data_IF_554991864816
#
_entry.id   IF_554991864816
#
_cell.length_a   1.000
_cell.length_b   1.000
_cell.length_c   1.000
_cell.angle_alpha   90.00
_cell.angle_beta   90.00
_cell.angle_gamma   90.00
#
_symmetry.space_group_name_H-M   'P 1'
#
loop_
_entity.id
_entity.type
_entity.pdbx_description
1 polymer ?
#
# COMPACT_ATOMS: atom_id res chain seq x y z
N UNK A 1 7.21 16.05 3.17
CA UNK A 1 6.15 15.23 3.03
C UNK A 1 5.49 16.17 4.38
N UNK A 2 5.71 16.58 5.05
CA UNK A 2 5.04 17.57 6.09
C UNK A 2 4.56 18.51 5.68
N UNK A 3 5.60 19.75 5.34
CA UNK A 3 5.76 20.94 4.71
C UNK A 3 5.07 20.91 3.37
N UNK A 4 4.95 20.13 2.81
CA UNK A 4 4.04 19.99 1.15
C UNK A 4 3.03 20.00 1.59
N UNK A 5 2.29 19.05 2.34
CA UNK A 5 1.08 18.45 3.04
C UNK A 5 0.07 20.50 3.92
N UNK A 6 1.36 20.86 4.65
CA UNK A 6 0.86 21.80 5.19
C UNK A 6 0.73 22.85 3.93
N UNK A 7 1.22 23.41 3.07
CA UNK A 7 1.16 24.16 1.72
C UNK A 7 0.13 24.08 1.26
N UNK A 8 -0.02 22.35 1.40
CA UNK A 8 -1.62 22.54 0.35
C UNK A 8 -2.75 22.52 1.07
N UNK A 9 -2.70 22.20 2.63
CA UNK A 9 -3.88 22.66 3.79
C UNK A 9 -4.03 24.38 3.52
N UNK A 10 -2.69 25.31 3.90
CA UNK A 10 -3.08 26.46 4.02
C UNK A 10 -3.19 26.97 2.29
N UNK A 11 -3.45 26.25 0.82
CA UNK A 11 -3.76 27.13 -0.07
C UNK A 11 -5.53 26.20 -0.17
N UNK A 12 -6.03 25.75 0.87
CA UNK A 12 -7.25 25.50 0.90
C UNK A 12 -7.82 23.98 0.41
N UNK A 13 -6.75 22.60 0.61
CA UNK A 13 -6.89 21.80 0.76
C UNK A 13 -7.59 20.86 2.16
N UNK A 14 -8.23 19.65 1.76
CA UNK A 14 -9.27 19.38 3.53
C UNK A 14 -8.38 18.93 4.35
N UNK A 15 -6.49 18.66 4.14
CA UNK A 15 -5.41 18.04 5.07
C UNK A 15 -5.90 16.82 4.92
N UNK A 16 -5.02 15.78 4.99
CA UNK A 16 -5.01 14.00 5.04
C UNK A 16 -4.33 13.78 6.69
N UNK A 17 -4.77 12.37 6.99
CA UNK A 17 -4.14 11.68 7.82
C UNK A 17 -3.01 10.92 7.50
N UNK A 18 -1.73 11.02 7.29
CA UNK A 18 -0.80 10.65 6.89
C UNK A 18 -0.10 9.77 7.42
N UNK A 19 -0.06 8.37 7.24
CA UNK A 19 0.66 6.87 8.49
C UNK A 19 1.48 6.38 7.60
N UNK A 20 2.73 6.89 7.99
CA UNK A 20 4.34 6.29 7.92
C UNK A 20 3.99 4.89 8.18
N UNK A 21 4.62 3.64 7.71
CA UNK A 21 4.55 2.33 7.99
C UNK A 21 5.90 1.93 7.60
N UNK A 22 7.23 1.85 8.74
CA UNK A 22 8.44 1.25 8.86
C UNK A 22 8.25 -0.04 8.09
N UNK A 23 9.54 -0.12 7.53
CA UNK A 23 9.98 -1.87 6.73
C UNK A 23 10.39 -2.48 7.91
N UNK A 24 10.51 -3.54 8.29
CA UNK A 24 11.82 -4.48 8.98
C UNK A 24 12.90 -4.76 8.61
N UNK A 25 13.53 -3.24 7.62
CA UNK A 25 14.59 -3.30 7.36
C UNK A 25 15.25 -4.65 6.25
N UNK A 26 16.49 -5.77 6.82
CA UNK A 26 16.45 -6.55 5.79
C UNK A 26 15.43 -7.24 5.59
N UNK A 27 14.25 -7.74 6.63
CA UNK A 27 12.41 -7.96 5.52
C UNK A 27 12.02 -7.47 4.66
N UNK A 28 12.50 -6.01 4.40
CA UNK A 28 12.12 -5.43 3.40
C UNK A 28 11.54 -6.07 2.17
N UNK A 29 12.35 -7.26 1.74
CA UNK A 29 12.02 -7.67 0.54
C UNK A 29 10.61 -8.49 0.65
N UNK A 30 10.96 -9.12 1.69
CA UNK A 30 9.53 -10.18 2.27
C UNK A 30 8.50 -9.66 2.53
N UNK A 31 8.28 -8.30 3.25
CA UNK A 31 7.16 -7.71 3.54
C UNK A 31 7.00 -7.20 2.34
N UNK A 32 7.11 -6.68 0.80
CA UNK A 32 6.89 -5.79 0.38
C UNK A 32 6.50 -7.05 -1.39
N UNK A 33 6.66 -8.21 -1.01
CA UNK A 33 6.59 -8.91 -2.40
C UNK A 33 5.91 -10.08 -1.96
N UNK A 34 4.46 -10.17 -2.13
CA UNK A 34 3.55 -11.25 -1.91
C UNK A 34 3.57 -12.52 -2.65
N UNK A 35 4.98 -12.28 -3.80
CA UNK A 35 5.19 -13.68 -4.11
C UNK A 35 7.11 -14.17 -4.15
N UNK A 36 7.42 -14.87 -4.19
CA UNK A 36 9.14 -15.06 -4.16
C UNK A 36 9.74 -15.04 -5.53
N UNK A 37 10.62 -14.29 -5.23
CA UNK A 37 11.58 -14.17 -6.47
C UNK A 37 12.71 -15.14 -6.55
N UNK A 38 13.21 -16.00 -6.86
CA UNK A 38 14.35 -17.03 -7.09
C UNK A 38 15.71 -16.17 -6.49
N UNK A 39 15.73 -15.00 -7.42
CA UNK A 39 17.15 -14.58 -6.89
C UNK A 39 17.06 -13.71 -5.59
N UNK A 40 15.74 -13.05 -5.42
CA UNK A 40 15.92 -12.28 -4.22
C UNK A 40 15.01 -12.40 -3.34
N UNK A 41 14.62 -13.95 -3.16
CA UNK A 41 13.47 -14.19 -2.07
C UNK A 41 12.10 -13.49 -1.41
N UNK A 42 11.44 -13.31 -0.71
CA UNK A 42 10.41 -12.86 -0.64
C UNK A 42 9.34 -13.47 -0.21
N UNK A 43 8.15 -12.99 -0.54
CA UNK A 43 6.58 -14.27 -0.08
C UNK A 43 5.69 -14.10 1.19
N UNK A 44 6.35 -12.65 2.00
CA UNK A 44 5.21 -12.46 2.71
C UNK A 44 4.05 -11.55 2.50
N UNK A 45 4.20 -10.47 1.33
CA UNK A 45 3.68 -9.28 1.36
C UNK A 45 2.25 -9.49 1.03
N UNK A 46 1.65 -10.96 1.18
CA UNK A 46 0.43 -10.81 1.77
C UNK A 46 0.01 -10.77 2.88
N UNK A 47 0.79 -11.14 4.00
CA UNK A 47 0.75 -11.23 5.46
C UNK A 47 1.05 -9.15 5.80
N UNK A 48 1.28 -8.73 5.15
CA UNK A 48 1.78 -7.13 4.76
C UNK A 48 0.23 -6.81 4.92
N UNK A 49 -0.07 -7.27 3.55
CA UNK A 49 -1.64 -6.72 3.00
C UNK A 49 -2.51 -6.87 4.08
N UNK A 50 -2.73 -8.53 4.78
CA UNK A 50 -3.21 -8.73 5.47
C UNK A 50 -3.10 -7.84 6.88
N UNK A 51 -2.24 -7.55 7.32
CA UNK A 51 -2.08 -6.32 8.45
C UNK A 51 -2.54 -5.14 8.03
N UNK A 52 -2.16 -4.28 6.90
CA UNK A 52 -2.43 -3.46 6.55
C UNK A 52 -3.96 -3.01 6.71
N UNK A 53 -4.94 -4.37 5.54
CA UNK A 53 -6.06 -3.74 6.11
C UNK A 53 -6.46 -4.45 6.79
N UNK A 54 -6.56 -5.55 7.71
CA UNK A 54 -7.36 -5.98 8.75
C UNK A 54 -6.92 -5.69 10.37
N UNK A 55 -5.40 -4.97 10.05
CA UNK A 55 -5.50 -4.21 11.34
C UNK A 55 -5.12 -3.24 11.84
N UNK A 56 -4.06 -2.53 10.93
CA UNK A 56 -3.76 -0.94 10.77
C UNK A 56 -4.88 -0.31 10.61
N UNK A 57 -5.40 -0.46 8.98
CA UNK A 57 -6.38 0.37 8.73
C UNK A 57 -7.22 0.43 9.90
N UNK A 58 -8.07 -0.35 10.35
CA UNK A 58 -9.54 -0.70 11.42
C UNK A 58 -8.97 0.08 12.41
N UNK A 59 -7.17 0.03 13.13
CA UNK A 59 -6.98 0.54 14.26
C UNK A 59 -7.11 2.14 13.76
N UNK A 60 -6.82 2.77 13.04
CA UNK A 60 -6.51 3.72 12.37
C UNK A 60 -7.70 4.93 12.57
N UNK A 61 -9.15 4.09 11.73
CA UNK A 61 -10.57 4.47 11.54
C UNK A 61 -10.87 4.50 12.99
N UNK A 62 -10.10 3.86 13.81
CA UNK A 62 -11.14 3.69 15.25
C UNK A 62 -10.43 4.87 16.75
N UNK A 63 -9.11 5.10 16.06
CA UNK A 63 -8.60 5.98 17.18
C UNK A 63 -8.12 7.72 16.73
N UNK A 64 -8.88 7.93 15.40
CA UNK A 64 -8.51 9.00 14.57
C UNK A 64 -9.78 9.52 13.52
N UNK A 65 -10.01 10.99 13.89
CA UNK A 65 -11.08 11.10 13.05
C UNK A 65 -10.94 10.83 11.26
N UNK A 66 -10.91 9.94 10.71
CA UNK A 66 -10.84 9.52 9.43
C UNK A 66 -12.13 9.46 8.88
N UNK A 67 -12.14 9.78 7.33
CA UNK A 67 -13.00 9.33 6.55
C UNK A 67 -13.11 7.71 6.23
N UNK A 68 -14.11 7.23 6.64
CA UNK A 68 -13.89 5.75 6.64
C UNK A 68 -13.99 5.06 5.22
N UNK A 69 -14.94 5.44 4.83
CA UNK A 69 -15.26 4.88 3.14
C UNK A 69 -13.93 4.57 2.45
N UNK A 70 -13.58 3.75 1.58
CA UNK A 70 -12.51 3.24 1.16
C UNK A 70 -12.08 4.04 -0.05
N UNK A 71 -13.37 4.96 -0.56
CA UNK A 71 -13.14 6.04 -1.49
C UNK A 71 -12.18 7.49 -1.36
N UNK A 72 -11.88 7.22 0.28
CA UNK A 72 -10.97 8.25 1.19
C UNK A 72 -9.60 8.01 1.19
N UNK A 73 -9.61 6.87 1.20
CA UNK A 73 -8.20 5.84 1.99
C UNK A 73 -7.14 5.68 0.52
N UNK A 74 -5.83 5.83 0.90
CA UNK A 74 -5.11 5.99 -0.69
C UNK A 74 -4.24 5.02 0.22
N UNK A 75 -3.54 4.01 -0.83
CA UNK A 75 -2.09 3.09 -0.51
C UNK A 75 -1.56 4.18 -1.53
N UNK A 76 0.33 4.45 -0.87
CA UNK A 76 1.32 5.27 -1.89
C UNK A 76 2.26 4.56 -2.00
N UNK A 77 3.57 4.37 -2.39
CA UNK A 77 4.54 3.65 -2.90
C UNK A 77 5.49 3.46 -3.69
N UNK A 78 6.56 3.85 -3.94
CA UNK A 78 7.93 3.23 -4.73
C UNK A 78 8.38 2.66 -4.98
N UNK A 79 8.82 1.69 -5.89
CA UNK A 79 9.96 1.07 -6.04
C UNK A 79 8.74 -0.64 -5.73
N UNK A 80 9.42 -1.02 -4.69
CA UNK A 80 8.92 -2.51 -3.96
C UNK A 80 8.00 -1.74 -3.25
N UNK A 81 8.04 -0.59 -2.64
CA UNK A 81 6.24 0.18 -1.61
C UNK A 81 4.96 -0.04 -2.82
N UNK A 82 5.64 0.45 -4.60
CA UNK A 82 4.90 0.51 -5.54
C UNK A 82 4.21 -0.74 -6.05
N UNK A 83 4.71 -1.94 -5.99
CA UNK A 83 4.39 -3.16 -6.31
C UNK A 83 3.30 -3.59 -5.03
N UNK A 84 3.57 -3.41 -3.71
CA UNK A 84 2.60 -3.83 -2.73
C UNK A 84 1.51 -3.05 -2.05
N UNK A 85 2.13 -1.36 -2.68
CA UNK A 85 0.78 -0.89 -2.38
C UNK A 85 -0.28 -1.18 -3.72
N UNK A 86 0.19 -1.61 -5.08
CA UNK A 86 -1.05 -1.92 -6.15
C UNK A 86 -1.33 -3.40 -5.95
N UNK A 87 -0.55 -4.50 -5.27
CA UNK A 87 -1.47 -5.60 -4.90
C UNK A 87 -2.29 -5.69 -3.47
N UNK A 88 -1.76 -5.04 -2.41
CA UNK A 88 -3.16 -4.74 -1.64
C UNK A 88 -3.84 -3.57 -1.56
N UNK A 89 -4.04 -2.92 -2.70
CA UNK A 89 -5.50 -1.77 -3.74
C UNK A 89 -6.26 -2.87 -4.03
N UNK A 90 -5.50 -3.87 -5.04
CA UNK A 90 -6.51 -4.46 -5.83
C UNK A 90 -6.91 -5.66 -4.72
N UNK A 91 -6.30 -6.61 -4.07
CA UNK A 91 -6.82 -7.32 -3.01
C UNK A 91 -7.36 -6.78 -1.99
N UNK A 92 -7.76 -5.19 -1.80
CA UNK A 92 -8.50 -5.07 -0.94
C UNK A 92 -9.10 -3.80 -1.35
N UNK A 93 -9.92 -4.14 -2.17
CA UNK A 93 -10.67 -2.47 -2.56
C UNK A 93 -11.80 -2.53 -2.11
N UNK A 94 -12.22 -3.25 -0.97
CA UNK A 94 -13.61 -2.16 -0.10
C UNK A 94 -12.93 -1.58 1.07
N UNK A 95 -11.55 -1.51 1.05
CA UNK A 95 -10.62 -0.82 1.81
C UNK A 95 -9.87 0.44 1.28
N UNK A 96 -9.27 0.30 0.36
CA UNK A 96 -8.30 1.57 -0.26
C UNK A 96 -8.95 1.43 -2.31
N UNK A 97 -9.32 2.72 -2.42
CA UNK A 97 -9.81 2.93 -3.83
C UNK A 97 -8.94 3.93 -4.27
N UNK A 98 -8.36 4.70 -3.77
CA UNK A 98 -7.10 5.53 -4.17
C UNK A 98 -5.36 5.04 -4.35
N UNK A 99 -4.83 5.21 -5.18
CA UNK A 99 -3.35 4.05 -5.36
C UNK A 99 -2.36 5.06 -5.69
N UNK A 100 -1.30 6.01 -5.44
CA UNK A 100 -0.11 6.48 -6.15
C UNK A 100 0.95 5.18 -5.93
N UNK A 101 1.05 4.45 -7.06
CA UNK A 101 1.51 3.88 -7.78
C UNK A 101 3.13 4.69 -8.58
N UNK A 102 4.50 4.92 -7.68
CA UNK A 102 5.46 4.83 -8.49
C UNK A 102 6.43 4.23 -8.38
N UNK A 103 7.05 4.31 -9.85
CA UNK A 103 8.18 3.24 -10.76
C UNK A 103 7.94 2.39 -9.85
N UNK A 104 6.88 1.49 -10.11
CA UNK A 104 6.43 -0.21 -9.42
C UNK A 104 7.67 -1.28 -9.59
N UNK A 105 8.03 -1.90 -8.90
CA UNK A 105 9.13 -3.23 -9.11
C UNK A 105 8.39 -4.34 -9.64
N UNK A 106 7.21 -4.35 -10.72
CA UNK A 106 6.75 -5.15 -11.31
C UNK A 106 7.25 -6.36 -11.88
N UNK A 107 8.27 -5.87 -12.23
CA UNK A 107 9.59 -7.01 -13.21
C UNK A 107 9.89 -8.02 -12.05
N UNK A 108 9.49 -7.86 -10.39
CA UNK A 108 9.78 -8.72 -9.38
C UNK A 108 9.38 -9.70 -9.35
N UNK A 109 8.16 -9.98 -9.49
CA UNK A 109 7.30 -11.05 -9.95
C UNK A 109 5.66 -11.02 -11.10
N UNK A 110 6.46 -10.77 -11.99
CA UNK A 110 5.46 -10.37 -13.43
C UNK A 110 4.72 -11.41 -13.60
N UNK A 111 4.88 -12.07 -13.88
CA UNK A 111 4.49 -13.72 -14.15
C UNK A 111 3.53 -13.67 -13.19
N UNK A 112 3.22 -14.06 -11.71
CA UNK A 112 2.31 -13.77 -10.71
C UNK A 112 1.76 -12.83 -10.67
N UNK A 113 2.13 -11.64 -10.83
CA UNK A 113 1.16 -10.25 -10.80
C UNK A 113 0.25 -10.34 -12.10
N UNK A 114 0.76 -11.33 -13.58
CA UNK A 114 0.01 -10.96 -14.13
C UNK A 114 -1.20 -11.88 -14.12
N UNK A 115 -1.35 -13.58 -13.41
CA UNK A 115 -1.99 -14.37 -12.89
C UNK A 115 -3.17 -13.58 -12.18
N UNK A 116 -2.79 -13.11 -11.26
CA UNK A 116 -3.55 -12.89 -10.15
C UNK A 116 -4.42 -11.25 -10.65
N UNK A 117 -4.05 -10.70 -11.80
CA UNK A 117 -4.72 -9.39 -12.20
C UNK A 117 -6.11 -10.76 -13.06
N UNK A 118 -5.58 -11.17 -13.86
CA UNK A 118 -6.65 -12.35 -14.58
C UNK A 118 -7.43 -12.82 -13.86
N UNK A 119 -7.22 -13.37 -12.77
CA UNK A 119 -7.85 -14.36 -11.99
C UNK A 119 -8.95 -13.56 -11.24
N UNK A 120 -9.20 -12.00 -10.90
CA UNK A 120 -9.64 -11.22 -9.99
C UNK A 120 -10.70 -10.60 -10.93
N UNK A 121 -10.20 -9.80 -12.49
CA UNK A 121 -10.70 -8.84 -12.88
C UNK A 121 -10.52 -9.28 -14.27
#
# INVERSE_FOLDING_TARGET
MDETLNQLFSEGDYGAIVVGVDNGGSHRIDEYTPWKNSQYGGGEGDLYSDFLAKTLKPYIDKNYRTLRNAKNTALIGSSMGGLISFYTGLKYTEKFRKLGIFSPSFWFAEADLKSFIQKNY
#
